data_IF_365041760690
#
_entry.id   IF_365041760690
#
_cell.length_a   1.000
_cell.length_b   1.000
_cell.length_c   1.000
_cell.angle_alpha   90.00
_cell.angle_beta   90.00
_cell.angle_gamma   90.00
#
_symmetry.space_group_name_H-M   'P 1'
#
loop_
_entity.id
_entity.type
_entity.pdbx_description
1 polymer ?
#
# COMPACT_ATOMS: atom_id res chain seq x y z
N UNK A 1 63.80 4.46 33.24
CA UNK A 1 62.58 4.96 33.85
C UNK A 1 61.90 5.10 33.14
N UNK A 2 60.64 4.55 33.31
CA UNK A 2 59.38 4.35 32.92
C UNK A 2 58.61 5.29 33.18
N UNK A 3 58.15 5.72 32.27
CA UNK A 3 57.03 7.00 32.38
C UNK A 3 55.52 6.10 32.33
N UNK A 4 55.29 6.62 33.77
CA UNK A 4 53.21 6.32 33.89
C UNK A 4 52.85 7.11 33.16
N UNK A 5 52.26 6.60 31.93
CA UNK A 5 51.50 6.85 31.19
C UNK A 5 50.04 7.54 32.48
N UNK A 6 50.02 8.98 31.97
CA UNK A 6 48.78 9.57 32.44
C UNK A 6 47.18 9.37 31.92
N UNK A 7 46.64 8.31 32.35
CA UNK A 7 45.36 8.22 32.12
C UNK A 7 44.21 9.12 32.71
N UNK A 8 43.69 9.97 31.49
CA UNK A 8 43.04 11.20 31.91
C UNK A 8 41.56 10.18 31.42
N UNK A 9 41.27 9.57 32.58
CA UNK A 9 39.86 9.13 32.73
C UNK A 9 38.70 10.46 32.08
N UNK A 10 37.60 10.18 31.46
CA UNK A 10 36.36 10.50 31.01
C UNK A 10 35.74 11.37 32.17
N UNK A 11 35.42 12.84 31.97
CA UNK A 11 34.78 13.41 33.41
C UNK A 11 33.23 12.51 33.23
N UNK A 12 32.54 12.84 33.94
CA UNK A 12 31.08 12.63 34.00
C UNK A 12 30.15 13.87 33.41
N UNK A 13 30.78 15.40 33.10
CA UNK A 13 29.94 16.14 32.66
C UNK A 13 30.68 15.91 31.35
N UNK A 14 31.35 15.14 30.26
CA UNK A 14 31.59 14.97 29.39
C UNK A 14 30.84 14.14 28.20
N UNK A 15 30.32 12.91 29.42
CA UNK A 15 28.97 12.14 29.45
C UNK A 15 27.59 12.47 28.97
N UNK A 16 27.46 13.03 30.26
CA UNK A 16 26.37 14.11 30.74
C UNK A 16 26.09 15.18 29.51
N UNK A 17 26.44 15.59 28.99
CA UNK A 17 26.32 16.61 27.85
C UNK A 17 25.96 15.74 26.24
N UNK A 18 27.06 14.94 26.67
CA UNK A 18 26.87 13.84 24.70
C UNK A 18 24.90 13.20 24.89
N UNK A 19 24.99 12.80 26.21
CA UNK A 19 23.59 11.61 26.53
C UNK A 19 21.97 13.00 26.60
N UNK A 20 22.36 14.69 26.87
CA UNK A 20 21.46 15.40 26.48
C UNK A 20 21.49 16.09 24.81
N UNK A 21 22.62 16.04 24.12
CA UNK A 21 22.53 16.48 22.52
C UNK A 21 22.16 14.97 21.75
N UNK A 22 22.34 14.10 22.40
CA UNK A 22 21.68 12.26 21.88
C UNK A 22 20.02 12.42 21.77
N UNK A 23 19.60 12.85 23.41
CA UNK A 23 18.56 12.82 23.36
C UNK A 23 17.72 13.71 22.65
N UNK A 24 18.34 15.01 22.42
CA UNK A 24 17.44 16.22 21.37
C UNK A 24 17.43 15.90 20.12
N UNK A 25 18.66 15.17 19.60
CA UNK A 25 18.68 14.49 18.35
C UNK A 25 17.46 13.55 18.11
N UNK A 26 17.12 12.48 18.87
CA UNK A 26 16.64 11.50 18.70
C UNK A 26 15.28 12.02 18.94
N UNK A 27 14.89 13.09 19.59
CA UNK A 27 13.41 13.80 20.19
C UNK A 27 12.94 13.62 19.12
N UNK A 28 13.38 14.41 17.82
CA UNK A 28 13.26 15.18 16.12
C UNK A 28 13.15 14.41 15.41
N UNK A 29 14.14 13.09 15.34
CA UNK A 29 14.82 12.06 14.41
C UNK A 29 13.51 11.41 14.25
N UNK A 30 13.44 10.73 15.12
CA UNK A 30 12.28 9.80 15.59
C UNK A 30 11.20 9.67 14.62
N UNK A 31 9.98 10.64 15.17
CA UNK A 31 8.98 10.98 14.32
C UNK A 31 9.08 11.51 12.66
N UNK A 32 10.12 12.06 12.51
CA UNK A 32 10.45 12.47 11.19
C UNK A 32 10.64 10.91 10.26
N UNK A 33 11.80 10.01 10.70
CA UNK A 33 11.55 8.63 10.32
C UNK A 33 10.43 8.27 10.17
N UNK A 34 9.95 7.97 10.64
CA UNK A 34 8.53 7.17 11.18
C UNK A 34 7.84 7.71 9.93
N UNK A 35 7.64 8.87 9.62
CA UNK A 35 6.53 9.54 8.56
C UNK A 35 7.03 9.02 7.22
N UNK A 36 8.63 9.15 7.24
CA UNK A 36 9.44 8.68 5.77
C UNK A 36 9.07 7.20 5.30
N UNK A 37 9.05 6.89 6.60
CA UNK A 37 8.81 5.16 6.45
C UNK A 37 7.70 4.92 6.10
N UNK A 38 6.34 5.64 6.02
CA UNK A 38 5.32 5.65 6.05
C UNK A 38 5.34 6.22 4.64
N UNK A 39 5.71 7.10 4.26
CA UNK A 39 5.31 7.54 2.97
C UNK A 39 5.84 6.66 1.99
N UNK A 40 7.09 5.72 2.17
CA UNK A 40 8.04 4.65 1.29
C UNK A 40 7.06 3.67 0.90
N UNK A 41 6.11 3.19 2.30
CA UNK A 41 5.49 2.19 2.51
C UNK A 41 4.09 2.22 1.06
N UNK A 42 3.69 3.93 1.27
CA UNK A 42 2.70 3.83 0.27
C UNK A 42 2.80 4.22 -1.18
N UNK A 43 3.81 4.66 -1.54
CA UNK A 43 4.79 4.70 -2.31
C UNK A 43 4.48 3.26 -3.16
N UNK A 44 5.30 1.96 -2.25
CA UNK A 44 5.67 0.52 -2.63
C UNK A 44 3.97 0.32 -3.31
N UNK A 45 2.98 0.67 -2.24
CA UNK A 45 1.71 -0.83 -2.36
C UNK A 45 1.28 0.44 -3.97
N UNK A 46 1.19 1.68 -3.99
CA UNK A 46 0.79 2.43 -5.08
C UNK A 46 1.48 1.68 -6.46
N UNK A 47 2.61 1.82 -6.72
CA UNK A 47 3.41 0.97 -7.73
C UNK A 47 3.36 -1.00 -7.54
N UNK A 48 3.25 -1.51 -6.75
CA UNK A 48 2.60 -2.80 -6.73
C UNK A 48 1.19 -3.03 -7.17
N UNK A 49 0.20 -1.81 -6.63
CA UNK A 49 -1.54 -1.74 -7.26
C UNK A 49 -1.79 -1.47 -9.05
N UNK A 50 -0.50 -0.21 -9.23
CA UNK A 50 -0.52 0.22 -10.70
C UNK A 50 -0.35 -0.99 -11.83
N UNK A 51 0.97 -1.70 -11.11
CA UNK A 51 1.59 -2.94 -11.82
C UNK A 51 0.30 -3.90 -12.01
N UNK A 52 -0.67 -3.95 -11.10
CA UNK A 52 -1.77 -5.39 -11.06
C UNK A 52 -2.86 -4.27 -12.21
N UNK A 53 -3.32 -3.39 -11.76
CA UNK A 53 -3.79 -2.41 -12.79
C UNK A 53 -3.53 -2.73 -14.30
N UNK A 54 -2.21 -2.68 -14.60
CA UNK A 54 -1.91 -2.21 -16.10
C UNK A 54 -2.20 -4.47 -16.58
N UNK A 55 -1.81 -4.94 -15.94
CA UNK A 55 -2.21 -6.49 -16.17
C UNK A 55 -3.51 -6.81 -16.45
N UNK A 56 -4.51 -6.25 -15.43
CA UNK A 56 -6.02 -5.93 -15.55
C UNK A 56 -6.39 -5.32 -17.15
N UNK A 57 -6.03 -3.87 -17.19
CA UNK A 57 -5.80 -3.49 -18.55
C UNK A 57 -5.49 -4.45 -19.74
N UNK A 58 -4.24 -5.06 -19.54
CA UNK A 58 -4.31 -5.85 -21.08
C UNK A 58 -4.65 -6.96 -20.88
N UNK A 59 -5.27 -7.58 -19.87
CA UNK A 59 -6.38 -8.85 -20.16
C UNK A 59 -7.73 -8.23 -20.69
N UNK A 60 -7.99 -7.47 -20.53
CA UNK A 60 -9.28 -6.40 -20.88
C UNK A 60 -9.34 -6.18 -22.08
N UNK A 61 -7.98 -5.52 -22.81
CA UNK A 61 -7.75 -5.49 -24.35
C UNK A 61 -7.98 -6.85 -24.78
N UNK A 62 -7.48 -7.93 -24.07
CA UNK A 62 -7.16 -9.16 -25.01
C UNK A 62 -8.97 -9.83 -25.06
N UNK A 63 -9.22 -9.98 -23.88
CA UNK A 63 -10.98 -10.49 -23.65
C UNK A 63 -12.04 -9.66 -23.40
N UNK A 64 -11.95 -8.40 -23.54
CA UNK A 64 -13.04 -7.74 -23.91
C UNK A 64 -13.82 -7.57 -22.42
N UNK A 65 -13.38 -7.69 -21.62
CA UNK A 65 -13.72 -8.32 -20.13
C UNK A 65 -12.35 -7.93 -19.04
N UNK A 66 -12.51 -7.81 -17.48
CA UNK A 66 -11.48 -8.19 -16.72
C UNK A 66 -11.68 -9.32 -16.07
N UNK A 67 -11.03 -10.11 -15.26
CA UNK A 67 -10.76 -11.40 -14.80
C UNK A 67 -11.39 -11.20 -13.91
N UNK A 68 -12.98 -12.18 -13.41
CA UNK A 68 -13.24 -12.52 -12.13
C UNK A 68 -12.62 -12.28 -10.72
N UNK A 69 -13.18 -11.81 -9.87
CA UNK A 69 -12.85 -12.18 -8.38
C UNK A 69 -12.84 -13.29 -7.73
N UNK A 70 -12.02 -14.45 -8.16
CA UNK A 70 -11.86 -15.72 -7.98
C UNK A 70 -10.17 -15.95 -7.70
N UNK A 71 -10.22 -16.06 -6.54
CA UNK A 71 -9.37 -16.58 -5.72
C UNK A 71 -8.24 -17.88 -5.87
N UNK A 72 -9.00 -18.69 -6.61
CA UNK A 72 -8.52 -20.01 -7.07
C UNK A 72 -7.76 -20.01 -8.77
N UNK A 73 -6.92 -20.57 -9.12
CA UNK A 73 -6.11 -20.55 -10.07
C UNK A 73 -6.55 -21.40 -11.18
N UNK A 74 -7.90 -22.37 -10.65
CA UNK A 74 -8.05 -23.27 -11.65
C UNK A 74 -8.82 -22.69 -12.97
N UNK A 75 -9.53 -21.65 -12.50
CA UNK A 75 -10.34 -20.78 -13.94
C UNK A 75 -9.66 -19.97 -14.75
N UNK A 76 -9.70 -20.24 -15.82
CA UNK A 76 -8.56 -19.47 -16.97
C UNK A 76 -9.11 -18.14 -16.72
N UNK A 77 -10.61 -17.37 -16.39
CA UNK A 77 -10.38 -16.09 -15.86
C UNK A 77 -10.55 -15.30 -14.53
N UNK A 78 -10.12 -16.41 -13.66
CA UNK A 78 -9.42 -15.72 -12.53
C UNK A 78 -8.39 -14.68 -12.33
N UNK A 79 -8.75 -13.84 -11.21
CA UNK A 79 -7.62 -12.98 -11.05
C UNK A 79 -6.33 -13.29 -11.03
N UNK A 80 -6.27 -14.95 -10.29
CA UNK A 80 -5.29 -15.74 -9.58
C UNK A 80 -4.58 -16.29 -10.78
N UNK A 81 -5.32 -16.75 -11.51
CA UNK A 81 -4.61 -17.30 -12.83
C UNK A 81 -3.81 -16.07 -13.65
N UNK A 82 -4.78 -15.03 -14.06
CA UNK A 82 -4.50 -14.13 -14.78
C UNK A 82 -3.04 -13.75 -14.27
N UNK A 83 -2.76 -13.14 -13.15
CA UNK A 83 -1.76 -12.69 -12.21
C UNK A 83 -0.82 -13.65 -12.15
N UNK A 84 -0.99 -14.57 -11.75
CA UNK A 84 0.14 -16.19 -12.16
C UNK A 84 1.00 -16.30 -13.69
N UNK A 85 0.11 -15.38 -14.66
CA UNK A 85 0.71 -15.64 -15.78
C UNK A 85 2.01 -14.94 -16.10
N UNK A 86 1.69 -13.46 -15.15
CA UNK A 86 2.67 -12.52 -15.15
C UNK A 86 3.66 -12.33 -13.85
N UNK A 87 3.05 -13.32 -13.43
CA UNK A 87 4.50 -14.08 -11.94
C UNK A 87 3.84 -13.51 -10.81
N UNK A 88 2.63 -13.21 -11.07
CA UNK A 88 1.95 -12.54 -9.29
C UNK A 88 1.17 -13.37 -8.66
N UNK A 89 1.40 -13.58 -7.74
CA UNK A 89 0.58 -14.53 -6.90
C UNK A 89 -0.59 -13.88 -6.29
N UNK A 90 -1.30 -14.00 -6.09
CA UNK A 90 -3.00 -13.96 -5.99
C UNK A 90 -3.87 -14.88 -5.11
N UNK A 91 -4.42 -14.29 -3.88
CA UNK A 91 -5.47 -15.38 -3.22
C UNK A 91 -4.74 -16.49 -2.52
N UNK A 92 -3.79 -16.87 -2.29
CA UNK A 92 -3.17 -17.44 -1.58
C UNK A 92 -2.23 -16.86 -0.66
N UNK A 93 -1.91 -18.30 0.83
CA UNK A 93 -1.18 -17.33 1.80
C UNK A 93 0.38 -17.03 1.56
N UNK A 94 0.95 -16.91 0.11
CA UNK A 94 2.05 -16.94 -0.05
C UNK A 94 2.05 -15.43 -1.05
N UNK A 95 0.64 -15.23 -1.33
CA UNK A 95 0.47 -13.71 -2.07
C UNK A 95 0.80 -12.72 -1.99
N UNK A 96 1.10 -11.70 -3.09
CA UNK A 96 1.54 -10.01 -3.05
C UNK A 96 0.31 -9.65 -1.77
N UNK A 97 1.15 -8.91 -0.29
CA UNK A 97 0.72 -8.19 0.28
C UNK A 97 0.91 -6.57 0.06
N UNK A 98 -0.02 -5.96 1.00
CA UNK A 98 0.48 -4.58 1.48
C UNK A 98 1.84 -3.93 2.04
N UNK A 99 2.50 -3.02 2.10
CA UNK A 99 2.90 -3.13 3.28
C UNK A 99 3.19 -3.03 4.70
N UNK A 100 1.98 -3.39 4.77
CA UNK A 100 1.51 -3.56 6.12
C UNK A 100 1.08 -5.00 6.88
N UNK A 101 1.24 -5.67 5.83
CA UNK A 101 0.78 -7.34 5.72
C UNK A 101 -0.76 -7.75 5.20
N UNK A 102 -1.52 -6.80 4.66
CA UNK A 102 -2.62 -7.09 4.49
C UNK A 102 -2.83 -7.85 3.00
N UNK A 103 -3.66 -8.57 2.57
CA UNK A 103 -4.03 -9.01 1.11
C UNK A 103 -4.93 -7.77 0.83
N UNK A 104 -4.31 -7.34 -0.88
CA UNK A 104 -5.10 -6.50 -1.54
C UNK A 104 -6.41 -7.21 -1.68
N UNK A 105 -7.68 -5.95 -1.84
CA UNK A 105 -9.23 -6.85 -2.02
C UNK A 105 -9.00 -5.95 -3.79
N UNK A 106 -9.42 -7.33 -4.65
CA UNK A 106 -10.05 -7.28 -5.91
C UNK A 106 -11.61 -7.47 -5.81
N UNK A 107 -12.29 -6.66 -6.17
CA UNK A 107 -13.67 -6.36 -6.22
C UNK A 107 -14.00 -5.75 -7.94
N UNK A 108 -15.10 -6.48 -8.13
CA UNK A 108 -15.80 -6.27 -9.56
C UNK A 108 -17.21 -6.39 -9.68
N UNK A 109 -17.68 -5.27 -11.00
CA UNK A 109 -18.83 -5.10 -10.77
C UNK A 109 -19.27 -5.95 -12.57
N UNK A 110 -20.19 -6.48 -12.27
CA UNK A 110 -20.79 -7.75 -13.86
C UNK A 110 -22.09 -6.45 -14.10
N UNK A 111 -21.88 -6.33 -15.22
CA UNK A 111 -22.68 -5.90 -16.05
C UNK A 111 -23.08 -6.59 -17.70
N UNK A 112 -24.47 -7.14 -17.80
CA UNK A 112 -24.68 -7.73 -18.91
C UNK A 112 -23.78 -9.11 -19.05
N UNK A 113 -23.44 -9.59 -18.07
CA UNK A 113 -22.78 -11.26 -17.80
C UNK A 113 -20.97 -11.10 -17.93
N UNK A 114 -20.39 -10.15 -18.21
CA UNK A 114 -19.16 -9.66 -18.41
C UNK A 114 -18.61 -8.42 -17.18
N UNK A 115 -17.51 -8.91 -17.19
CA UNK A 115 -17.07 -7.83 -16.00
C UNK A 115 -16.52 -6.40 -16.58
N UNK A 116 -17.56 -5.76 -16.28
CA UNK A 116 -17.03 -4.29 -17.10
C UNK A 116 -16.31 -3.58 -16.27
N UNK A 117 -15.71 -3.32 -14.80
CA UNK A 117 -15.58 -2.97 -13.74
C UNK A 117 -14.90 -3.71 -12.97
N UNK A 118 -13.58 -2.98 -12.42
CA UNK A 118 -13.03 -3.14 -11.09
C UNK A 118 -12.75 -2.41 -10.21
N UNK A 119 -12.21 -2.54 -9.31
CA UNK A 119 -11.48 -1.83 -8.14
C UNK A 119 -10.61 -2.56 -6.90
N UNK A 120 -9.72 -2.42 -7.35
CA UNK A 120 -8.46 -2.17 -6.46
C UNK A 120 -8.42 -1.95 -5.30
N UNK A 121 -7.79 -2.57 -4.51
CA UNK A 121 -8.29 -1.71 -2.76
C UNK A 121 -7.10 -2.39 -1.82
N UNK A 122 -6.53 -1.18 -0.82
CA UNK A 122 -5.36 -1.24 -0.33
C UNK A 122 -5.85 -0.50 1.00
N UNK A 123 -5.97 -1.31 2.61
CA UNK A 123 -6.44 -1.20 3.32
C UNK A 123 -5.31 -0.10 4.30
N UNK A 124 -4.16 -0.04 4.29
CA UNK A 124 -2.88 0.90 4.77
C UNK A 124 -2.66 0.52 6.06
N UNK A 125 -1.94 1.62 6.42
CA UNK A 125 -1.46 1.48 8.14
C UNK A 125 -2.78 1.18 9.37
N UNK A 126 -3.81 1.67 8.98
CA UNK A 126 -4.97 2.00 9.62
C UNK A 126 -5.98 1.07 9.48
N UNK A 127 -5.83 -0.09 8.63
CA UNK A 127 -6.59 -1.23 8.94
C UNK A 127 -8.52 -0.78 8.32
N UNK A 128 -8.87 0.55 8.34
CA UNK A 128 -10.22 0.67 8.34
C UNK A 128 -10.38 1.51 6.70
N UNK A 129 -11.68 1.30 6.42
CA UNK A 129 -12.25 1.87 5.37
C UNK A 129 -12.46 3.23 4.77
N UNK A 130 -12.21 3.76 5.67
CA UNK A 130 -12.27 5.38 5.25
C UNK A 130 -10.74 6.13 5.81
N UNK A 131 -9.86 6.05 5.82
CA UNK A 131 -8.53 6.64 6.18
C UNK A 131 -7.75 7.46 5.41
N UNK A 132 -6.99 7.85 5.96
CA UNK A 132 -5.43 8.62 5.11
C UNK A 132 -4.50 7.21 4.13
N UNK A 133 -4.86 5.85 4.07
CA UNK A 133 -3.60 5.46 4.19
C UNK A 133 -4.71 4.43 3.50
N UNK A 134 -5.46 4.53 2.86
CA UNK A 134 -6.50 3.97 1.81
C UNK A 134 -6.33 3.97 0.38
N UNK A 135 -5.51 2.89 -0.52
CA UNK A 135 -4.92 3.35 -1.80
C UNK A 135 -6.43 2.85 -2.48
N UNK A 136 -7.23 3.46 -3.36
CA UNK A 136 -7.61 2.48 -4.19
C UNK A 136 -7.47 3.04 -5.87
N UNK A 137 -7.62 2.01 -6.88
CA UNK A 137 -7.39 1.77 -8.19
C UNK A 137 -8.81 1.24 -8.65
N UNK A 138 -9.62 2.25 -9.52
CA UNK A 138 -10.39 1.43 -10.41
C UNK A 138 -10.36 1.83 -11.38
N UNK A 139 -11.16 0.86 -12.42
CA UNK A 139 -11.19 1.04 -13.67
C UNK A 139 -12.47 0.54 -14.27
N UNK A 140 -12.96 0.95 -15.37
CA UNK A 140 -14.07 0.32 -16.49
C UNK A 140 -13.48 -0.06 -18.15
N UNK A 141 -13.86 0.04 -18.99
CA UNK A 141 -14.33 -0.41 -20.27
C UNK A 141 -12.95 0.58 -20.89
N UNK A 142 -12.89 1.93 -20.29
CA UNK A 142 -11.78 2.75 -20.77
C UNK A 142 -10.82 2.79 -19.83
N UNK A 143 -10.54 1.87 -19.43
CA UNK A 143 -9.31 1.58 -18.57
C UNK A 143 -9.55 2.19 -16.89
N UNK A 144 -8.13 2.52 -16.84
CA UNK A 144 -8.45 3.33 -15.22
C UNK A 144 -8.95 4.41 -15.46
N UNK A 145 -9.78 4.56 -14.61
CA UNK A 145 -10.54 5.70 -14.18
C UNK A 145 -10.42 6.16 -13.22
N UNK A 146 -9.77 5.78 -11.70
CA UNK A 146 -10.15 6.84 -10.83
C UNK A 146 -8.20 6.11 -9.84
N UNK A 147 -7.76 6.88 -9.38
CA UNK A 147 -6.77 6.56 -8.45
C UNK A 147 -6.93 7.28 -7.10
N UNK A 148 -7.30 7.01 -6.26
CA UNK A 148 -7.20 7.45 -4.91
C UNK A 148 -6.20 7.13 -4.21
N UNK A 149 -5.20 7.86 -3.93
CA UNK A 149 -3.32 7.55 -3.10
C UNK A 149 -3.99 8.65 -1.80
N UNK A 150 -5.29 9.54 -1.61
CA UNK A 150 -5.33 10.28 -0.71
C UNK A 150 -6.65 10.36 0.37
N UNK A 151 -6.17 10.28 1.72
CA UNK A 151 -7.24 10.25 2.64
C UNK A 151 -8.10 11.65 2.03
N UNK A 152 -9.47 10.99 2.17
CA UNK A 152 -10.79 12.28 1.96
C UNK A 152 -10.87 12.32 0.62
N UNK A 153 -12.13 11.86 -0.08
CA UNK A 153 -13.05 12.04 -0.75
C UNK A 153 -13.88 10.78 -0.57
N UNK A 154 -14.73 11.04 0.56
CA UNK A 154 -16.16 10.79 0.20
C UNK A 154 -16.85 12.14 0.98
N UNK A 155 -16.44 13.33 0.44
CA UNK A 155 -17.45 14.86 0.25
C UNK A 155 -18.93 14.46 -0.19
N UNK A 156 -19.76 13.81 0.13
CA UNK A 156 -20.94 14.08 -0.26
C UNK A 156 -21.49 12.94 -1.24
N UNK A 157 -22.39 12.18 -0.44
CA UNK A 157 -23.58 11.64 -0.87
C UNK A 157 -24.48 11.47 0.65
N UNK A 158 -24.63 12.18 1.58
CA UNK A 158 -26.09 12.22 2.08
C UNK A 158 -26.81 12.57 1.15
N UNK A 159 -27.75 12.00 0.43
CA UNK A 159 -28.98 12.46 -0.17
C UNK A 159 -30.02 12.83 1.21
N UNK A 160 -29.91 14.15 1.16
CA UNK A 160 -30.84 15.21 1.97
C UNK A 160 -31.89 15.76 1.07
N UNK A 161 -33.24 14.70 0.25
CA UNK A 161 -33.85 14.78 -0.19
C UNK A 161 -35.04 14.70 0.05
N UNK A 162 -36.00 14.89 0.62
CA UNK A 162 -37.43 15.15 1.14
C UNK A 162 -37.78 14.81 0.06
N UNK A 163 -39.12 13.36 0.60
CA UNK A 163 -40.52 14.29 0.75
C UNK A 163 -40.52 12.65 1.34
#
# INVERSE_FOLDING_TARGET
MQKLRDQKGFTMVELMVVVVIIGILAAVAVPQFSKQADKAKTARAEAEMKSIANILSIYYAEKGQYPKANNSDTAADSIAKVLKDYGLKWGSSDAIKDPWGNPYIYNVEVQDGKVTKFNLHCYGADQEANKASNITISGNKDGVTSINTDSVTMSGVKSDGTT
#
